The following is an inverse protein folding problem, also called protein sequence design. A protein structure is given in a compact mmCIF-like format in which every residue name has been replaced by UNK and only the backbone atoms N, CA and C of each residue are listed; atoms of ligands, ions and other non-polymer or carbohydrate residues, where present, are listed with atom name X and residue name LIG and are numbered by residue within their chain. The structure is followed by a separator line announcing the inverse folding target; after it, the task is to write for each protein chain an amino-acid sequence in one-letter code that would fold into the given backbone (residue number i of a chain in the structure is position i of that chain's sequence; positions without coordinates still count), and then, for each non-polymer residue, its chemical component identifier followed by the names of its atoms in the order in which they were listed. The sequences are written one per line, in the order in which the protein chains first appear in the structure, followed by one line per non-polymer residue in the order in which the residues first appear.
data_IF_687044179471
#
_entry.id   IF_687044179471
#
_cell.length_a   1.000
_cell.length_b   1.000
_cell.length_c   1.000
_cell.angle_alpha   90.00
_cell.angle_beta   90.00
_cell.angle_gamma   90.00
#
_symmetry.space_group_name_H-M   'P 1'
#
loop_
_entity.id
_entity.type
_entity.pdbx_description
1 polymer ?
#
# COMPACT_ATOMS: atom_id res chain seq x y z
N UNK A 1 -3.35 -8.83 15.26
CA UNK A 1 -2.43 -8.60 14.60
C UNK A 1 -1.06 -9.31 15.52
N UNK A 2 -1.34 -8.83 16.55
CA UNK A 2 -0.06 -9.41 17.20
C UNK A 2 0.10 -10.85 17.18
N UNK A 3 -0.95 -11.67 17.58
CA UNK A 3 -0.82 -13.32 18.45
C UNK A 3 -0.92 -13.71 16.80
N UNK A 4 -1.05 -13.49 15.76
CA UNK A 4 -0.49 -14.40 14.61
C UNK A 4 0.65 -13.58 14.01
N UNK A 5 0.92 -12.74 14.23
CA UNK A 5 2.44 -12.36 13.37
C UNK A 5 3.58 -13.47 14.94
N UNK A 6 3.30 -13.73 16.21
CA UNK A 6 4.36 -14.33 17.14
C UNK A 6 4.11 -15.93 17.05
N UNK A 7 3.02 -16.42 16.04
CA UNK A 7 2.44 -17.69 15.36
C UNK A 7 3.73 -18.00 14.49
N UNK A 8 3.66 -17.05 13.39
CA UNK A 8 4.86 -17.40 12.24
C UNK A 8 6.37 -16.56 13.19
N UNK A 9 6.47 -16.38 13.59
CA UNK A 9 7.61 -15.62 13.66
C UNK A 9 8.43 -17.08 14.84
N UNK A 10 7.32 -17.55 15.38
CA UNK A 10 7.92 -18.92 15.98
C UNK A 10 8.51 -20.37 15.20
N UNK A 11 7.42 -19.87 14.09
CA UNK A 11 7.89 -21.22 13.20
C UNK A 11 9.59 -21.34 12.50
N UNK A 12 10.05 -22.77 12.92
CA UNK A 12 11.97 -22.61 12.29
C UNK A 12 11.13 -22.45 11.37
N UNK A 13 10.67 -22.87 10.43
CA UNK A 13 11.04 -23.27 8.66
C UNK A 13 10.80 -21.75 7.94
N UNK A 14 10.34 -20.35 9.07
CA UNK A 14 9.83 -19.23 8.71
C UNK A 14 11.12 -18.74 8.82
N UNK A 15 11.93 -18.14 7.76
CA UNK A 15 13.13 -16.82 7.42
C UNK A 15 13.04 -15.76 8.08
N UNK A 16 11.58 -15.17 7.05
CA UNK A 16 11.65 -14.03 6.77
C UNK A 16 10.11 -13.64 6.77
N UNK A 17 9.27 -12.68 7.61
CA UNK A 17 8.06 -12.11 7.28
C UNK A 17 7.94 -10.91 6.50
N UNK A 18 7.50 -10.69 5.40
CA UNK A 18 7.30 -9.42 4.96
C UNK A 18 5.81 -8.95 5.14
N UNK A 19 5.52 -8.08 5.73
CA UNK A 19 4.70 -6.96 6.28
C UNK A 19 4.56 -5.48 4.92
N UNK A 20 3.10 -5.93 4.39
CA UNK A 20 2.60 -4.84 3.88
C UNK A 20 2.29 -3.50 4.09
N UNK A 21 2.77 -2.25 4.12
CA UNK A 21 2.42 -1.24 4.98
C UNK A 21 0.78 -1.34 4.38
N UNK A 22 -0.39 -1.23 5.48
CA UNK A 22 -2.04 -1.04 4.98
C UNK A 22 -1.96 0.15 4.29
N UNK A 23 -2.60 0.16 3.30
CA UNK A 23 -3.33 1.04 2.32
C UNK A 23 -3.93 1.96 2.67
N UNK A 24 -4.04 2.89 2.34
CA UNK A 24 -5.26 4.03 2.65
C UNK A 24 -6.71 3.52 2.04
N UNK A 25 -7.61 3.69 2.81
CA UNK A 25 -8.95 3.07 2.67
C UNK A 25 -9.86 4.33 2.06
N UNK A 26 -10.54 3.99 1.10
CA UNK A 26 -11.03 4.64 0.28
C UNK A 26 -12.50 4.81 0.88
N UNK A 27 -13.76 5.67 0.79
CA UNK A 27 -14.87 5.21 0.53
C UNK A 27 -15.17 3.72 -0.67
N UNK A 28 -16.49 3.04 0.00
CA UNK A 28 -16.66 1.65 -0.66
C UNK A 28 -17.32 2.85 -2.45
N UNK A 29 -16.81 1.58 -3.20
CA UNK A 29 -17.06 2.35 -4.69
C UNK A 29 -16.21 3.62 -4.79
N UNK A 30 -15.54 4.17 -4.46
CA UNK A 30 -14.66 5.21 -4.54
C UNK A 30 -13.99 5.52 -6.03
N UNK A 31 -14.08 4.19 -6.93
CA UNK A 31 -13.75 4.59 -8.76
C UNK A 31 -14.69 4.76 -9.08
N UNK A 32 -16.40 4.08 -9.12
CA UNK A 32 -17.44 4.92 -9.57
C UNK A 32 -17.44 5.88 -8.99
N UNK A 33 -17.93 6.61 -7.93
CA UNK A 33 -18.00 7.79 -7.43
C UNK A 33 -17.24 8.76 -7.89
N UNK A 34 -15.78 8.21 -8.07
CA UNK A 34 -14.87 9.29 -8.79
C UNK A 34 -15.23 9.25 -10.44
N UNK A 35 -15.52 8.61 -10.86
CA UNK A 35 -16.30 8.70 -12.19
C UNK A 35 -17.25 9.55 -12.47
N UNK A 36 -18.43 9.40 -11.45
CA UNK A 36 -19.99 10.43 -11.56
C UNK A 36 -19.16 10.71 -11.11
N UNK A 37 -18.67 11.31 -10.24
CA UNK A 37 -18.08 13.02 -10.18
C UNK A 37 -17.69 13.40 -10.91
N UNK A 38 -16.77 12.95 -12.06
CA UNK A 38 -16.05 13.75 -13.30
C UNK A 38 -17.23 13.95 -14.41
N UNK A 39 -18.44 12.80 -14.30
CA UNK A 39 -19.36 13.37 -15.80
C UNK A 39 -20.35 14.20 -15.18
N UNK A 40 -20.63 14.54 -13.68
CA UNK A 40 -21.38 15.33 -13.46
C UNK A 40 -20.97 16.43 -13.14
N UNK A 41 -20.46 16.60 -12.51
CA UNK A 41 -19.74 18.08 -11.88
C UNK A 41 -18.72 18.85 -13.02
N UNK A 42 -18.31 17.90 -14.17
CA UNK A 42 -17.53 18.66 -15.05
C UNK A 42 -15.99 19.45 -14.40
N UNK A 43 -15.60 18.81 -13.47
CA UNK A 43 -14.35 19.11 -12.49
C UNK A 43 -13.71 17.91 -12.49
N UNK A 44 -12.04 18.31 -12.30
CA UNK A 44 -10.98 17.63 -12.10
C UNK A 44 -10.91 16.99 -11.18
N UNK A 45 -10.44 16.07 -10.35
CA UNK A 45 -10.54 14.83 -9.36
C UNK A 45 -9.17 15.95 -8.49
N UNK A 46 -8.96 16.49 -8.58
CA UNK A 46 -7.91 17.49 -7.86
C UNK A 46 -8.49 18.14 -7.47
N UNK A 47 -9.72 19.04 -7.59
CA UNK A 47 -11.02 19.87 -6.71
C UNK A 47 -11.30 19.01 -5.61
N UNK A 48 -11.36 17.47 -5.68
CA UNK A 48 -11.93 16.48 -4.37
C UNK A 48 -10.69 16.76 -3.50
N UNK A 49 -9.67 16.66 -3.95
CA UNK A 49 -7.71 16.87 -2.91
C UNK A 49 -8.23 15.61 -1.98
N UNK A 50 -7.85 15.13 -0.99
CA UNK A 50 -8.02 13.88 -0.12
C UNK A 50 -9.77 13.62 0.10
N UNK A 51 -10.46 14.18 -0.64
CA UNK A 51 -11.79 14.10 0.28
C UNK A 51 -12.47 12.98 0.32
N UNK A 52 -11.76 11.89 -0.77
CA UNK A 52 -12.02 10.66 -0.83
C UNK A 52 -11.66 9.42 -0.15
N UNK A 53 -10.63 9.90 0.24
CA UNK A 53 -9.57 9.36 1.77
C UNK A 53 -10.11 8.78 2.96
N UNK A 54 -10.98 7.68 3.85
CA UNK A 54 -11.01 7.61 5.12
C UNK A 54 -10.01 7.61 5.77
N UNK A 55 -9.55 8.98 6.28
CA UNK A 55 -8.75 8.89 7.33
C UNK A 55 -8.32 8.11 8.53
N UNK A 56 -8.54 6.52 8.33
CA UNK A 56 -7.89 5.98 9.50
C UNK A 56 -6.48 5.77 9.27
N UNK A 57 -5.71 5.94 8.47
CA UNK A 57 -4.29 5.25 8.21
C UNK A 57 -3.04 5.44 9.71
N UNK A 58 -3.49 6.95 10.24
CA UNK A 58 -2.08 7.25 10.97
C UNK A 58 -2.28 5.84 12.22
N UNK A 59 -3.10 5.99 12.81
CA UNK A 59 -2.92 4.52 13.95
C UNK A 59 -3.03 3.59 13.27
N UNK A 60 -3.13 2.85 12.37
CA UNK A 60 -3.32 1.89 11.61
C UNK A 60 -1.30 1.38 11.37
N UNK A 61 -1.40 3.05 10.11
CA UNK A 61 0.79 2.76 10.04
C UNK A 61 1.03 2.58 11.77
N UNK A 62 0.75 3.54 12.93
CA UNK A 62 1.85 3.45 13.65
C UNK A 62 1.84 2.00 14.47
N UNK A 63 0.21 1.42 14.66
CA UNK A 63 0.52 -0.28 14.75
C UNK A 63 0.91 -1.11 14.31
N UNK A 64 1.38 -1.22 13.13
CA UNK A 64 1.71 -2.06 12.25
C UNK A 64 3.39 -1.53 11.99
N UNK A 65 3.72 -0.33 12.72
CA UNK A 65 5.17 0.08 12.93
C UNK A 65 5.89 -0.88 14.50
N UNK A 66 4.79 -0.72 15.33
CA UNK A 66 5.30 -1.29 16.01
C UNK A 66 5.38 -2.29 16.31
N UNK A 67 4.34 -3.36 15.80
CA UNK A 67 4.20 -4.78 15.76
C UNK A 67 5.26 -5.11 14.84
N UNK A 68 5.87 -4.61 13.85
CA UNK A 68 7.00 -4.56 13.17
C UNK A 68 8.56 -4.89 13.77
N UNK A 69 8.81 -4.06 14.51
CA UNK A 69 9.70 -3.32 15.55
C UNK A 69 9.85 -4.41 16.22
N UNK A 70 9.08 -5.10 17.19
CA UNK A 70 8.80 -6.50 18.07
C UNK A 70 9.02 -7.64 17.35
N UNK A 71 8.74 -8.24 16.17
CA UNK A 71 9.32 -9.29 15.62
C UNK A 71 10.80 -9.60 14.91
N UNK A 72 11.37 -10.17 15.45
CA UNK A 72 12.96 -10.33 15.23
C UNK A 72 12.74 -10.61 13.34
N UNK A 73 12.52 -11.47 13.20
CA UNK A 73 11.87 -11.97 11.35
C UNK A 73 11.59 -10.91 10.21
N UNK A 74 10.80 -10.00 10.61
CA UNK A 74 9.80 -8.89 10.53
C UNK A 74 10.70 -8.06 9.45
N UNK A 75 9.62 -7.79 8.07
CA UNK A 75 10.14 -6.82 7.79
C UNK A 75 9.10 -6.16 7.00
N UNK A 76 8.82 -4.66 6.94
CA UNK A 76 8.46 -3.69 6.97
C UNK A 76 7.98 -3.48 5.52
N UNK A 77 7.36 -3.78 4.61
CA UNK A 77 7.50 -2.64 3.12
C UNK A 77 6.55 -2.09 2.80
N UNK A 78 7.48 -0.58 2.90
CA UNK A 78 6.39 0.23 2.52
C UNK A 78 5.90 0.39 0.85
N UNK A 79 5.28 0.74 0.73
CA UNK A 79 4.61 0.87 -0.65
C UNK A 79 3.97 2.32 -0.42
N UNK A 80 3.70 2.44 0.28
CA UNK A 80 2.64 4.25 0.38
C UNK A 80 3.40 5.35 -0.11
N UNK A 81 5.02 5.61 -0.09
CA UNK A 81 5.52 6.22 -0.49
C UNK A 81 5.48 6.57 -2.14
N UNK A 82 5.21 5.36 -2.79
CA UNK A 82 4.87 5.41 -4.23
C UNK A 82 3.80 6.21 -4.71
N UNK A 83 2.73 6.31 -3.36
CA UNK A 83 1.47 6.85 -3.29
C UNK A 83 1.47 8.53 -3.02
N UNK A 84 2.59 8.89 -2.66
CA UNK A 84 2.57 10.50 -1.94
C UNK A 84 2.51 11.25 -3.67
N UNK A 85 1.88 12.21 -3.39
CA UNK A 85 1.81 13.67 -4.19
C UNK A 85 2.89 14.21 -4.08
N UNK A 86 3.31 15.48 -4.71
CA UNK A 86 4.47 16.26 -4.64
C UNK A 86 4.31 16.76 -3.47
N UNK A 87 3.35 17.10 -2.36
CA UNK A 87 3.55 17.99 -1.17
C UNK A 87 4.35 16.66 0.29
N UNK A 88 4.06 15.62 -0.68
CA UNK A 88 4.14 14.45 0.68
C UNK A 88 3.14 13.41 0.70
N UNK A 89 1.71 14.55 0.33
CA UNK A 89 0.39 13.49 1.16
C UNK A 89 0.49 11.94 0.27
N UNK A 90 0.04 11.14 0.93
CA UNK A 90 -0.64 10.20 0.43
C UNK A 90 -2.28 10.25 -0.29
N UNK A 91 -1.65 10.19 -1.81
CA UNK A 91 -3.09 10.40 -2.57
C UNK A 91 -3.79 8.76 -3.37
N UNK A 92 -5.23 8.83 -3.78
CA UNK A 92 -5.68 8.13 -4.25
C UNK A 92 -5.78 8.44 -5.37
N UNK A 93 -5.13 9.69 -6.05
CA UNK A 93 -5.70 10.00 -7.81
C UNK A 93 -4.53 11.25 -8.11
N UNK A 94 -4.16 10.71 -9.31
CA UNK A 94 -3.36 11.17 -10.30
C UNK A 94 -3.90 12.53 -10.52
N UNK A 95 -3.94 14.10 -9.92
CA UNK A 95 -3.99 15.49 -10.42
C UNK A 95 -3.61 15.47 -12.13
N UNK A 96 -2.32 15.04 -12.43
CA UNK A 96 -2.22 15.35 -13.23
C UNK A 96 -3.20 14.95 -14.85
N UNK A 97 -3.02 13.35 -15.29
CA UNK A 97 -3.72 12.27 -15.58
C UNK A 97 -5.41 12.57 -15.42
N UNK A 98 -5.53 13.28 -14.47
CA UNK A 98 -7.17 13.09 -13.75
C UNK A 98 -7.76 11.49 -13.65
N UNK A 99 -7.13 10.59 -13.16
CA UNK A 99 -7.02 9.22 -12.58
C UNK A 99 -7.43 8.54 -11.35
N UNK A 100 -8.25 7.99 -11.00
CA UNK A 100 -7.91 7.17 -9.50
C UNK A 100 -7.00 6.41 -9.67
N UNK A 101 -6.81 6.04 -8.76
CA UNK A 101 -5.68 4.69 -8.07
C UNK A 101 -6.28 3.40 -7.65
N UNK A 102 -7.71 3.80 -7.34
CA UNK A 102 -8.22 2.56 -6.56
C UNK A 102 -9.80 2.48 -7.00
N UNK A 103 -10.23 0.89 -7.14
CA UNK A 103 -11.25 0.64 -7.88
C UNK A 103 -12.47 0.50 -6.74
N UNK A 104 -12.04 -0.11 -5.05
CA UNK A 104 -13.06 -0.21 -4.36
C UNK A 104 -12.57 -0.42 -3.25
N UNK A 105 -12.83 0.78 -1.87
CA UNK A 105 -12.07 0.39 -0.51
C UNK A 105 -10.72 0.72 -0.33
N UNK A 106 -9.70 -1.05 -0.62
CA UNK A 106 -8.67 -0.81 -0.17
C UNK A 106 -8.00 -1.72 -1.49
N UNK A 107 -8.36 -1.76 -2.63
CA UNK A 107 -7.55 -2.24 -4.13
C UNK A 107 -7.55 -1.30 -4.56
N UNK A 108 -6.45 -1.35 -4.91
CA UNK A 108 -5.62 -0.91 -6.46
C UNK A 108 -5.89 -1.46 -7.76
N UNK A 109 -6.58 -0.47 -8.83
CA UNK A 109 -6.78 -0.45 -10.01
C UNK A 109 -5.16 -0.60 -10.63
N UNK A 110 -5.29 -1.03 -11.89
CA UNK A 110 -4.59 -1.29 -13.12
C UNK A 110 -3.36 0.16 -12.74
N UNK A 111 -3.88 1.37 -12.77
CA UNK A 111 -3.05 2.57 -12.79
C UNK A 111 -2.64 2.72 -11.39
N UNK A 112 -3.13 2.18 -10.08
CA UNK A 112 -3.05 2.13 -8.85
C UNK A 112 -1.41 1.45 -8.60
N UNK A 113 -1.31 -0.36 -9.29
CA UNK A 113 -0.64 -1.29 -9.40
C UNK A 113 0.56 -0.60 -9.82
N UNK A 114 0.42 0.29 -11.26
CA UNK A 114 1.34 0.62 -12.09
C UNK A 114 2.44 1.93 -11.26
N UNK A 115 1.95 2.08 -10.22
CA UNK A 115 2.56 3.35 -9.21
C UNK A 115 3.17 2.55 -8.09
N UNK A 116 2.92 1.57 -7.85
CA UNK A 116 3.34 0.74 -6.75
C UNK A 116 4.38 -0.50 -7.30
N UNK A 117 4.54 -0.67 -8.43
CA UNK A 117 4.84 -1.63 -9.29
C UNK A 117 6.56 -1.86 -8.42
N UNK A 118 7.65 -0.54 -8.74
CA UNK A 118 8.56 -0.45 -8.35
C UNK A 118 8.94 -1.06 -7.38
N UNK A 119 8.07 -0.86 -6.21
CA UNK A 119 8.48 -1.88 -4.59
C UNK A 119 8.17 -3.07 -4.49
N UNK A 120 7.46 -3.35 -5.57
CA UNK A 120 7.12 -5.07 -5.85
C UNK A 120 8.21 -5.41 -6.88
N UNK A 121 8.61 -5.38 -7.52
CA UNK A 121 9.74 -5.51 -8.56
C UNK A 121 10.91 -5.35 -7.04
N UNK A 122 11.81 -4.50 -6.65
CA UNK A 122 12.37 -4.67 -5.70
C UNK A 122 12.08 -5.56 -4.79
N UNK A 123 11.26 -5.81 -4.38
CA UNK A 123 11.12 -7.29 -3.12
C UNK A 123 11.11 -8.41 -3.74
N UNK A 124 10.98 -8.51 -5.33
CA UNK A 124 11.02 -9.68 -5.88
C UNK A 124 12.47 -9.93 -6.17
N UNK A 125 13.10 -8.72 -6.75
CA UNK A 125 14.74 -9.25 -6.98
C UNK A 125 15.32 -9.34 -5.56
N UNK A 126 14.97 -9.30 -4.34
CA UNK A 126 15.67 -9.28 -3.08
C UNK A 126 15.29 -10.85 -2.68
N UNK A 127 13.54 -11.43 -3.26
CA UNK A 127 13.48 -12.67 -2.50
C UNK A 127 14.44 -13.56 -4.00
N UNK A 128 14.15 -13.11 -4.98
CA UNK A 128 14.95 -14.31 -5.67
C UNK A 128 16.93 -14.37 -5.50
N UNK A 129 17.42 -13.06 -4.65
CA UNK A 129 18.61 -13.29 -4.26
C UNK A 129 19.01 -14.02 -3.16
N UNK A 130 18.20 -13.79 -2.48
CA UNK A 130 17.94 -14.72 -1.35
C UNK A 130 17.86 -15.70 -1.47
N UNK A 131 17.02 -16.56 -2.51
CA UNK A 131 16.77 -17.58 -2.84
C UNK A 131 17.82 -18.41 -3.63
N UNK A 132 18.50 -17.88 -4.41
CA UNK A 132 19.56 -17.97 -5.58
C UNK A 132 20.93 -18.33 -4.13
N UNK A 133 21.37 -17.45 -3.36
CA UNK A 133 22.77 -17.28 -2.26
C UNK A 133 21.67 -18.46 -1.27
N UNK A 134 20.43 -19.14 -1.22
CA UNK A 134 20.26 -20.42 -0.24
C UNK A 134 20.68 -21.28 -1.07
N UNK A 135 21.34 -21.75 -2.29
CA UNK A 135 21.42 -22.63 -3.07
C UNK A 135 23.18 -23.08 -2.88
N UNK A 136 24.02 -22.50 -2.56
CA UNK A 136 25.24 -22.86 -2.24
C UNK A 136 25.80 -23.13 -0.52
N UNK A 137 24.88 -23.65 0.04
CA UNK A 137 25.46 -24.68 1.48
C UNK A 137 24.74 -25.72 1.39
#
# INVERSE_FOLDING_TARGET
MIGKLEYFEKEFKVKKIYILRALPVCFERCGSLAAEYIATMKSPLSTIGTGMIKNNNKVNAIRQERATKQCRKCELVDYTEALKNPDGNVTLYDSTRNLVYFDDGVHLNKFGFEKVRPVYEELARKLEAQLKGSSTN
#
